data_IF_383086772637
#
_entry.id   IF_383086772637
#
_cell.length_a   1.000
_cell.length_b   1.000
_cell.length_c   1.000
_cell.angle_alpha   90.00
_cell.angle_beta   90.00
_cell.angle_gamma   90.00
#
_symmetry.space_group_name_H-M   'P 1'
#
loop_
_entity.id
_entity.type
_entity.pdbx_description
1 polymer ?
#
# COMPACT_ATOMS: atom_id res chain seq x y z
N UNK A 1 26.21 3.97 -8.29
CA UNK A 1 25.81 2.90 -8.10
C UNK A 1 25.15 2.44 -6.63
N UNK A 2 23.87 3.12 -6.68
CA UNK A 2 23.81 2.90 -5.05
C UNK A 2 23.47 2.06 -4.41
N UNK A 3 24.34 1.33 -3.34
CA UNK A 3 24.04 0.23 -2.37
C UNK A 3 22.38 0.25 -1.97
N UNK A 4 21.84 -0.92 -2.81
CA UNK A 4 20.54 -1.29 -1.88
C UNK A 4 20.90 -1.50 -0.26
N UNK A 5 20.29 -0.63 0.23
CA UNK A 5 20.30 -0.34 1.73
C UNK A 5 19.46 -1.25 2.26
N UNK A 6 19.93 -2.36 2.58
CA UNK A 6 19.35 -3.87 3.65
C UNK A 6 18.84 -3.39 4.93
N UNK A 7 17.76 -3.59 4.80
CA UNK A 7 17.00 -3.27 6.19
C UNK A 7 16.95 -4.82 7.14
N UNK A 8 17.03 -4.54 8.54
CA UNK A 8 17.32 -5.37 8.98
C UNK A 8 15.56 -5.96 9.73
N UNK A 9 14.99 -7.19 10.04
CA UNK A 9 13.87 -7.38 10.41
C UNK A 9 13.03 -6.49 10.91
N UNK A 10 14.21 -5.95 12.17
CA UNK A 10 14.20 -5.81 13.50
C UNK A 10 13.41 -4.01 13.08
N UNK A 11 14.41 -3.34 11.84
CA UNK A 11 14.03 -1.96 11.03
C UNK A 11 12.71 -2.30 10.23
N UNK A 12 12.08 -2.95 9.56
CA UNK A 12 11.07 -3.21 9.06
C UNK A 12 10.26 -3.49 10.26
N UNK A 13 10.24 -3.65 10.78
CA UNK A 13 8.82 -4.69 11.98
C UNK A 13 9.00 -3.48 12.48
N UNK A 14 9.76 -2.29 13.36
CA UNK A 14 9.13 -1.17 13.57
C UNK A 14 8.87 -0.02 13.11
N UNK A 15 8.83 0.06 11.61
CA UNK A 15 8.59 0.75 10.70
C UNK A 15 6.88 0.79 9.97
N UNK A 16 6.69 -0.91 10.65
CA UNK A 16 5.41 -1.62 9.56
C UNK A 16 3.83 -0.63 10.39
N UNK A 17 3.42 -0.90 9.53
CA UNK A 17 1.85 -0.02 9.71
C UNK A 17 0.82 -1.37 9.36
N UNK A 18 0.51 -1.88 10.19
CA UNK A 18 -0.76 -2.69 10.20
C UNK A 18 -1.80 -2.38 10.30
N UNK A 19 -3.12 -2.58 9.07
CA UNK A 19 -4.66 -2.35 8.93
C UNK A 19 -5.31 -2.07 10.44
N UNK A 20 -6.07 -1.11 10.57
CA UNK A 20 -6.90 -0.74 11.75
C UNK A 20 -8.26 -0.98 11.13
N UNK A 21 -8.92 -0.55 11.74
CA UNK A 21 -10.57 -0.92 11.86
C UNK A 21 -10.87 0.07 10.19
N UNK A 22 -11.33 -1.04 9.32
CA UNK A 22 -11.51 -0.28 8.47
C UNK A 22 -10.59 0.02 7.19
N UNK A 23 -9.38 -0.15 7.24
CA UNK A 23 -8.28 -0.44 6.64
C UNK A 23 -8.16 -1.43 5.90
N UNK A 24 -7.54 -1.65 4.81
CA UNK A 24 -7.40 -2.30 3.93
C UNK A 24 -5.86 -2.10 3.26
N UNK A 25 -5.36 -3.23 2.91
CA UNK A 25 -4.29 -3.59 2.06
C UNK A 25 -4.91 -3.25 0.74
N UNK A 26 -3.98 -2.98 -0.46
CA UNK A 26 -4.32 -2.28 -1.83
C UNK A 26 -2.96 -2.58 -2.39
N UNK A 27 -3.34 -3.24 -3.54
CA UNK A 27 -2.42 -3.02 -5.04
C UNK A 27 -2.67 -2.33 -5.49
N UNK A 28 -1.40 -1.33 -6.05
CA UNK A 28 -1.63 -0.25 -6.95
C UNK A 28 -1.83 -0.58 -8.39
N UNK A 29 -2.73 -0.75 -9.06
CA UNK A 29 -3.07 -0.95 -10.40
C UNK A 29 -2.71 0.19 -11.54
N UNK A 30 -3.05 1.28 -11.03
CA UNK A 30 -2.77 2.18 -12.23
C UNK A 30 -2.56 3.98 -11.40
N UNK A 31 -2.49 4.66 -12.37
CA UNK A 31 -2.10 5.82 -12.37
C UNK A 31 -3.05 7.31 -12.90
N UNK A 32 -3.53 8.09 -12.19
CA UNK A 32 -4.64 8.66 -12.84
C UNK A 32 -4.25 9.91 -13.01
N UNK A 33 -2.83 10.55 -12.18
CA UNK A 33 -2.30 11.98 -12.54
C UNK A 33 -2.88 12.79 -11.00
N UNK A 34 -2.19 14.23 -10.64
CA UNK A 34 -2.93 14.71 -9.80
C UNK A 34 -2.75 14.22 -8.53
N UNK A 35 -1.87 12.95 -8.31
CA UNK A 35 -1.94 12.37 -7.27
C UNK A 35 -2.85 11.84 -6.48
N UNK A 36 -4.07 11.11 -7.56
CA UNK A 36 -4.81 10.31 -7.44
C UNK A 36 -5.04 8.74 -8.20
N UNK A 37 -4.40 7.33 -7.67
CA UNK A 37 -3.87 6.04 -8.03
C UNK A 37 -5.52 5.17 -7.97
N UNK A 38 -5.66 4.50 -9.02
CA UNK A 38 -5.98 3.48 -8.85
C UNK A 38 -5.81 1.99 -8.23
N UNK A 39 -6.58 1.70 -7.31
CA UNK A 39 -5.74 0.59 -5.98
C UNK A 39 -7.35 -0.36 -6.58
N UNK A 40 -6.92 -1.97 -6.34
CA UNK A 40 -7.24 -3.00 -5.40
C UNK A 40 -7.75 -2.99 -4.52
N UNK A 41 -8.59 -3.29 -3.70
CA UNK A 41 -8.13 -3.57 -2.58
C UNK A 41 -8.19 -4.74 -1.69
N UNK A 42 -8.25 -5.76 -0.82
CA UNK A 42 -8.36 -6.78 -0.82
C UNK A 42 -10.18 -7.86 -0.02
N UNK A 43 -10.77 -6.54 -0.31
CA UNK A 43 -12.48 -6.60 -0.14
C UNK A 43 -12.46 -6.67 -1.53
N UNK A 44 -11.64 -7.05 -2.95
CA UNK A 44 -12.01 -7.40 -3.99
C UNK A 44 -12.96 -6.07 -4.93
N UNK A 45 -12.59 -4.84 -4.11
CA UNK A 45 -13.28 -3.74 -5.17
C UNK A 45 -11.90 -2.45 -5.45
N UNK A 46 -12.05 -1.85 -6.51
CA UNK A 46 -11.18 -0.99 -6.79
C UNK A 46 -11.67 0.55 -6.55
N UNK A 47 -11.12 0.83 -6.07
CA UNK A 47 -10.62 2.35 -5.77
C UNK A 47 -10.28 3.11 -6.31
N UNK A 48 -10.70 4.92 -6.67
CA UNK A 48 -9.71 6.02 -6.64
C UNK A 48 -9.83 6.51 -5.45
N UNK A 49 -8.07 6.20 -5.38
CA UNK A 49 -7.26 6.49 -3.89
C UNK A 49 -6.63 8.04 -4.65
N UNK A 50 -6.49 8.61 -3.09
CA UNK A 50 -5.10 10.09 -3.32
C UNK A 50 -4.67 9.45 -2.21
N UNK A 51 -3.23 10.07 -2.71
CA UNK A 51 -2.03 9.88 -1.71
C UNK A 51 -1.91 10.69 -0.34
N UNK A 52 -2.44 10.40 1.01
CA UNK A 52 -2.54 11.51 1.60
C UNK A 52 -1.44 12.59 1.65
N UNK A 53 -1.97 13.84 1.93
CA UNK A 53 -0.66 15.11 1.62
C UNK A 53 0.49 14.98 2.41
N UNK A 54 0.23 14.24 3.68
CA UNK A 54 2.01 14.23 4.40
C UNK A 54 2.70 13.57 3.88
N UNK A 55 2.03 12.10 3.24
CA UNK A 55 3.04 11.18 2.14
C UNK A 55 3.24 11.61 1.02
N UNK A 56 2.55 12.75 0.68
CA UNK A 56 2.76 12.82 -1.34
C UNK A 56 4.34 13.53 -0.99
N UNK A 57 4.92 13.86 0.09
CA UNK A 57 5.98 14.75 -0.10
C UNK A 57 7.43 13.91 0.23
N UNK A 58 6.86 12.49 0.85
CA UNK A 58 8.33 12.21 1.29
C UNK A 58 8.15 10.42 0.47
N UNK A 59 6.79 10.21 -0.35
CA UNK A 59 7.41 8.87 -0.94
C UNK A 59 7.07 8.99 -2.62
N UNK A 60 7.14 7.80 -3.22
CA UNK A 60 6.67 8.14 -4.48
C UNK A 60 6.07 6.51 -4.89
N UNK A 61 4.55 6.89 -5.12
CA UNK A 61 4.02 5.52 -5.54
C UNK A 61 3.91 5.03 -7.00
N UNK A 62 4.51 3.88 -7.09
CA UNK A 62 3.95 3.42 -8.73
C UNK A 62 3.43 2.09 -8.59
N UNK A 63 2.93 1.65 -9.99
CA UNK A 63 1.91 0.72 -10.29
C UNK A 63 2.16 -0.47 -9.37
N UNK A 64 1.39 -1.74 -8.92
CA UNK A 64 2.08 -2.85 -8.34
C UNK A 64 2.71 -2.41 -7.20
N UNK A 65 2.79 -1.46 -6.64
CA UNK A 65 3.22 -0.97 -5.01
C UNK A 65 2.18 -1.45 -4.15
N UNK A 66 2.23 -1.89 -2.81
CA UNK A 66 1.78 -2.29 -1.79
C UNK A 66 1.24 -1.27 -0.97
N UNK A 67 -0.05 -1.08 -0.43
CA UNK A 67 -0.22 0.14 -0.07
C UNK A 67 -1.52 -0.34 1.56
N UNK A 68 -1.58 1.09 2.03
CA UNK A 68 -2.49 0.66 3.17
C UNK A 68 -3.84 1.97 2.68
N UNK A 69 -5.16 1.20 2.31
CA UNK A 69 -5.79 2.15 2.17
C UNK A 69 -7.07 2.75 3.37
N UNK A 70 -7.38 3.56 3.33
CA UNK A 70 -8.63 3.80 4.07
C UNK A 70 -9.70 4.37 2.99
N UNK A 71 -11.00 3.45 2.71
CA UNK A 71 -11.59 3.85 2.05
C UNK A 71 -12.66 5.10 3.12
N UNK A 72 -13.43 5.66 2.14
CA UNK A 72 -14.01 7.05 2.86
C UNK A 72 -15.45 6.22 3.06
N UNK A 73 -15.98 7.09 4.26
CA UNK A 73 -17.06 6.44 4.76
C UNK A 73 -18.31 6.88 3.76
N UNK A 74 -18.27 7.77 3.35
CA UNK A 74 -19.59 8.30 2.09
C UNK A 74 -19.54 7.66 0.82
N UNK A 75 -18.25 7.47 0.29
CA UNK A 75 -18.35 6.79 -1.19
C UNK A 75 -16.96 6.01 -1.14
N UNK A 76 -18.04 4.86 -1.33
CA UNK A 76 -16.87 3.29 -1.20
C UNK A 76 -15.90 3.49 -2.33
N UNK A 77 -16.55 4.16 -3.60
CA UNK A 77 -15.50 4.00 -4.49
C UNK A 77 -14.04 4.83 -4.23
N UNK A 78 -13.90 5.00 -3.26
CA UNK A 78 -13.11 6.24 -2.82
C UNK A 78 -12.23 6.06 -1.78
N UNK A 79 -10.80 6.34 -1.38
CA UNK A 79 -10.34 6.57 -0.27
C UNK A 79 -9.00 7.28 -0.34
N UNK A 80 -8.33 7.56 0.78
CA UNK A 80 -7.25 7.58 0.92
C UNK A 80 -5.76 6.65 1.00
N UNK A 81 -4.53 6.76 0.68
CA UNK A 81 -3.21 6.08 0.56
C UNK A 81 -2.84 6.64 1.82
N UNK A 82 -2.55 5.85 3.29
CA UNK A 82 -1.90 6.43 4.43
C UNK A 82 -0.66 5.95 4.22
N UNK A 83 -0.25 4.53 3.40
CA UNK A 83 0.89 4.04 3.70
C UNK A 83 1.57 3.28 2.44
N UNK A 84 2.43 3.50 2.12
CA UNK A 84 3.12 2.19 0.98
C UNK A 84 4.27 1.38 1.77
N UNK A 85 4.05 0.15 1.59
CA UNK A 85 5.14 -1.03 1.81
C UNK A 85 6.15 -1.18 1.27
N UNK A 86 7.46 -0.68 1.78
CA UNK A 86 8.69 -1.77 0.62
C UNK A 86 8.60 -2.97 0.53
N UNK A 87 9.31 -3.67 0.03
CA UNK A 87 9.50 -5.04 -0.81
C UNK A 87 9.81 -5.88 0.36
N UNK A 88 10.88 -5.59 1.35
CA UNK A 88 10.93 -6.22 2.68
C UNK A 88 10.06 -5.88 3.55
N UNK A 89 9.11 -5.17 3.61
CA UNK A 89 7.82 -4.91 4.53
C UNK A 89 6.73 -6.37 3.84
N UNK A 90 6.46 -5.64 2.72
CA UNK A 90 5.56 -7.25 1.92
C UNK A 90 5.79 -8.26 2.28
N UNK A 91 7.57 -8.66 1.90
CA UNK A 91 7.63 -9.94 2.46
C UNK A 91 7.34 -10.45 3.61
N UNK A 92 7.73 -9.24 4.52
CA UNK A 92 7.33 -9.89 6.05
C UNK A 92 5.84 -9.88 6.05
N UNK A 93 5.13 -9.34 5.50
CA UNK A 93 3.28 -8.95 5.51
C UNK A 93 3.04 -10.55 5.21
N UNK A 94 3.33 -11.14 4.35
CA UNK A 94 3.57 -12.41 3.89
C UNK A 94 4.10 -13.51 4.65
N UNK A 95 4.99 -13.38 5.25
CA UNK A 95 5.48 -14.53 6.18
C UNK A 95 4.73 -14.80 7.35
N UNK A 96 3.51 -13.45 8.01
CA UNK A 96 3.31 -13.12 9.23
C UNK A 96 1.56 -13.68 8.70
N UNK A 97 1.54 -14.38 7.25
CA UNK A 97 0.17 -14.52 6.82
C UNK A 97 -0.86 -13.35 6.82
N UNK A 98 -0.88 -12.02 6.93
CA UNK A 98 -1.23 -11.04 7.08
C UNK A 98 -1.57 -10.37 6.01
N UNK A 99 -1.13 -9.90 4.55
CA UNK A 99 -1.29 -9.87 3.70
C UNK A 99 -1.78 -10.99 2.91
N UNK A 100 -2.71 -11.42 1.76
CA UNK A 100 -3.25 -12.55 1.16
C UNK A 100 -1.98 -12.56 -0.35
N UNK A 101 -1.33 -13.47 -0.83
CA UNK A 101 -0.44 -14.20 -1.82
C UNK A 101 -1.17 -13.24 -3.06
N UNK A 102 -2.65 -13.82 -3.67
CA UNK A 102 -3.37 -12.97 -4.35
C UNK A 102 -2.94 -11.68 -4.69
N UNK A 103 -2.43 -10.96 -3.78
CA UNK A 103 -2.44 -9.27 -3.99
C UNK A 103 -1.29 -8.74 -4.86
N UNK A 104 0.09 -10.47 -4.47
CA UNK A 104 1.18 -9.92 -5.15
C UNK A 104 1.31 -10.57 -6.37
N UNK A 105 1.14 -11.44 -6.55
CA UNK A 105 0.82 -12.49 -7.87
C UNK A 105 -0.04 -11.42 -8.74
N UNK A 106 0.76 -10.56 -9.51
CA UNK A 106 0.36 -10.63 -10.84
C UNK A 106 0.89 -10.87 -11.88
N UNK A 107 0.92 -11.44 -13.17
CA UNK A 107 2.06 -12.01 -13.76
C UNK A 107 2.38 -11.02 -14.78
#
# INVERSE_FOLDING_TARGET
MGKRKVYTEEEISRSLVTPGEGQLFGKVDGLFGFGWLSVVCTDGKRRKCRVRGKLRRKIWVKQGDIVLVEPWKFDDGRGEILFRYTGGQVDYLHSKNLLPSSMTEGA
#
